data_IF_795616103428
#
_entry.id   IF_795616103428
#
_cell.length_a   1.000
_cell.length_b   1.000
_cell.length_c   1.000
_cell.angle_alpha   90.00
_cell.angle_beta   90.00
_cell.angle_gamma   90.00
#
_symmetry.space_group_name_H-M   'P 1'
#
loop_
_entity.id
_entity.type
_entity.pdbx_description
1 polymer ?
#
# COMPACT_ATOMS: atom_id res chain seq x y z
N UNK A 1 23.75 2.38 4.49
CA UNK A 1 23.43 2.92 3.36
C UNK A 1 22.96 1.45 2.21
N UNK A 2 21.87 2.85 1.33
CA UNK A 2 21.03 2.12 0.45
C UNK A 2 21.77 2.12 -0.81
N UNK A 3 22.39 1.15 -1.23
CA UNK A 3 22.85 1.17 -2.88
C UNK A 3 21.64 0.93 -4.12
N UNK A 4 21.56 1.93 -4.51
CA UNK A 4 20.82 1.64 -5.96
C UNK A 4 21.43 0.85 -6.68
N UNK A 5 21.19 -0.44 -7.75
CA UNK A 5 21.83 -1.47 -8.56
C UNK A 5 21.40 -0.47 -9.90
N UNK A 6 20.13 -0.84 -9.67
CA UNK A 6 19.34 -0.63 -11.31
C UNK A 6 18.08 0.23 -10.00
N UNK A 7 17.80 1.80 -10.36
CA UNK A 7 16.51 2.38 -10.06
C UNK A 7 16.00 3.18 -11.24
N UNK A 8 14.26 3.16 -11.27
CA UNK A 8 14.24 3.77 -12.11
C UNK A 8 13.48 5.41 -12.04
N UNK A 9 13.80 5.74 -11.51
CA UNK A 9 14.09 6.79 -10.77
C UNK A 9 15.21 7.42 -11.57
N UNK A 10 16.38 6.93 -11.70
CA UNK A 10 17.36 7.51 -12.18
C UNK A 10 17.20 7.76 -13.83
N UNK A 11 17.81 8.73 -14.48
CA UNK A 11 17.64 9.10 -16.12
C UNK A 11 15.91 8.43 -16.28
N UNK A 12 14.79 9.47 -16.11
CA UNK A 12 13.61 9.36 -16.23
C UNK A 12 13.73 9.90 -17.61
N UNK A 13 12.45 9.30 -18.12
CA UNK A 13 12.16 10.61 -18.94
C UNK A 13 11.48 11.59 -18.78
N UNK A 14 11.88 12.67 -19.12
CA UNK A 14 10.99 14.18 -19.04
C UNK A 14 11.20 14.76 -20.47
N UNK A 15 9.53 15.23 -19.63
CA UNK A 15 9.04 15.67 -21.08
C UNK A 15 9.96 17.18 -21.47
N UNK A 16 9.30 17.54 -23.13
CA UNK A 16 10.48 18.83 -23.55
C UNK A 16 12.03 18.94 -23.57
N UNK A 17 12.83 17.80 -23.14
CA UNK A 17 13.82 17.26 -22.69
C UNK A 17 14.66 16.03 -22.78
N UNK A 18 14.02 14.84 -22.88
CA UNK A 18 14.12 13.59 -23.35
C UNK A 18 13.90 13.26 -25.03
N UNK A 19 14.75 12.79 -25.37
CA UNK A 19 14.70 12.41 -27.19
C UNK A 19 14.02 11.07 -26.83
N UNK A 20 13.02 10.65 -27.73
CA UNK A 20 12.39 9.62 -28.27
C UNK A 20 12.00 9.37 -29.81
N UNK A 21 11.93 8.26 -29.81
CA UNK A 21 11.99 7.48 -30.56
C UNK A 21 10.56 6.44 -30.89
N UNK A 22 9.50 7.10 -32.37
CA UNK A 22 8.64 6.50 -31.66
C UNK A 22 7.72 5.59 -33.04
N UNK A 23 9.16 5.61 -34.28
CA UNK A 23 8.46 4.60 -34.95
C UNK A 23 10.08 3.17 -35.05
N UNK A 24 10.65 3.02 -34.36
CA UNK A 24 11.62 1.99 -33.87
C UNK A 24 11.44 1.12 -32.52
N UNK A 25 11.52 0.31 -32.31
CA UNK A 25 11.69 -0.40 -31.04
C UNK A 25 13.03 -0.89 -30.85
N UNK A 26 13.77 0.15 -30.06
CA UNK A 26 14.88 -0.31 -29.47
C UNK A 26 15.34 -1.39 -28.50
N UNK A 27 16.46 -2.10 -29.67
CA UNK A 27 16.65 -3.82 -29.11
C UNK A 27 17.59 -3.70 -27.64
N UNK A 28 17.76 -4.83 -27.14
CA UNK A 28 19.04 -4.90 -25.83
C UNK A 28 20.05 -4.50 -26.37
N UNK A 29 20.68 -5.43 -27.59
CA UNK A 29 22.25 -5.12 -27.89
C UNK A 29 22.69 -4.01 -28.67
N UNK A 30 21.34 -3.64 -29.66
CA UNK A 30 21.64 -2.50 -29.84
C UNK A 30 21.35 -1.03 -29.76
N UNK A 31 20.86 -0.99 -28.58
CA UNK A 31 20.55 0.02 -27.67
C UNK A 31 21.74 1.44 -27.80
N UNK A 32 23.13 0.81 -27.52
CA UNK A 32 23.91 2.19 -27.51
C UNK A 32 23.84 2.89 -29.30
N UNK A 33 23.54 2.24 -30.01
CA UNK A 33 24.05 2.78 -31.33
C UNK A 33 22.62 3.71 -31.58
N UNK A 34 21.68 3.82 -30.99
CA UNK A 34 20.47 4.99 -30.53
C UNK A 34 20.42 5.72 -29.92
N UNK A 35 22.22 5.97 -29.01
CA UNK A 35 21.42 6.88 -28.27
C UNK A 35 21.86 8.37 -28.82
N UNK A 36 21.11 9.33 -27.95
CA UNK A 36 20.85 10.66 -28.59
C UNK A 36 20.34 10.82 -30.30
N UNK A 37 19.68 9.71 -30.78
CA UNK A 37 18.85 9.46 -31.80
C UNK A 37 17.32 10.18 -31.29
N UNK A 38 16.32 10.81 -32.21
CA UNK A 38 15.06 10.99 -31.78
C UNK A 38 14.73 12.23 -31.50
N UNK A 39 13.47 12.40 -31.31
CA UNK A 39 13.15 13.99 -31.10
C UNK A 39 12.69 14.41 -29.88
N UNK A 40 12.54 15.72 -29.22
CA UNK A 40 11.88 15.34 -28.15
C UNK A 40 10.01 15.42 -27.97
N UNK A 41 9.96 14.97 -26.91
CA UNK A 41 8.21 15.05 -27.24
C UNK A 41 8.10 16.50 -26.24
N UNK A 42 7.25 17.38 -27.01
CA UNK A 42 6.42 18.68 -26.11
C UNK A 42 5.89 18.09 -24.61
N UNK A 43 6.25 19.05 -23.66
CA UNK A 43 5.83 18.73 -21.88
C UNK A 43 3.91 19.11 -22.52
N UNK A 44 2.86 18.67 -21.72
CA UNK A 44 1.49 18.94 -21.54
C UNK A 44 1.77 20.29 -20.83
N UNK A 45 1.21 21.36 -21.05
CA UNK A 45 0.98 22.30 -20.39
C UNK A 45 -0.14 22.08 -19.16
N UNK A 46 -0.51 21.65 -19.20
CA UNK A 46 -2.04 21.28 -18.22
C UNK A 46 -1.33 21.16 -17.05
N UNK A 47 -1.88 22.00 -15.95
CA UNK A 47 -1.55 22.13 -14.19
C UNK A 47 -1.03 20.55 -13.77
N UNK A 48 -0.24 20.07 -12.91
CA UNK A 48 0.12 18.87 -12.53
C UNK A 48 -1.59 18.77 -11.56
N UNK A 49 -2.55 18.29 -11.93
CA UNK A 49 -3.90 17.88 -10.99
C UNK A 49 -3.14 17.24 -9.55
N UNK A 50 -3.79 17.95 -8.57
CA UNK A 50 -3.71 16.91 -7.32
C UNK A 50 -4.62 15.67 -7.40
N UNK A 51 -5.64 15.45 -8.52
CA UNK A 51 -6.35 14.54 -8.90
C UNK A 51 -5.76 13.14 -9.44
N UNK A 52 -4.98 13.63 -10.18
CA UNK A 52 -4.25 12.71 -10.83
C UNK A 52 -2.38 12.22 -10.38
N UNK A 53 -2.35 10.78 -10.09
CA UNK A 53 -1.38 10.45 -9.14
C UNK A 53 -0.19 10.07 -9.84
N UNK A 54 -0.03 10.52 -11.41
CA UNK A 54 1.26 10.27 -12.68
C UNK A 54 1.65 11.87 -12.49
N UNK A 55 2.83 11.43 -12.97
CA UNK A 55 3.41 12.71 -13.46
C UNK A 55 3.32 13.05 -14.42
N UNK A 56 3.11 14.81 -14.58
CA UNK A 56 2.96 15.55 -16.51
C UNK A 56 4.38 15.94 -16.67
N UNK A 57 5.17 15.76 -16.01
CA UNK A 57 6.65 16.17 -15.88
C UNK A 57 7.44 14.78 -16.19
N UNK A 58 7.53 14.01 -15.98
CA UNK A 58 8.10 12.92 -15.95
C UNK A 58 7.61 10.83 -16.35
N UNK A 59 8.00 10.27 -16.68
CA UNK A 59 7.82 9.27 -16.78
C UNK A 59 8.66 8.43 -16.46
N UNK A 60 8.65 6.60 -15.88
CA UNK A 60 9.79 5.66 -16.01
C UNK A 60 9.83 5.02 -17.03
N UNK A 61 10.84 4.66 -17.53
CA UNK A 61 10.82 3.97 -19.01
C UNK A 61 10.50 2.13 -18.04
N UNK A 62 9.73 1.78 -18.95
CA UNK A 62 9.79 0.24 -18.93
C UNK A 62 10.53 -0.12 -20.03
N UNK A 63 10.51 -1.38 -19.77
CA UNK A 63 11.41 -2.62 -20.67
C UNK A 63 10.67 -3.75 -21.08
N UNK A 64 10.48 -3.76 -22.52
CA UNK A 64 9.79 -4.77 -23.00
C UNK A 64 10.68 -6.25 -22.83
N UNK A 65 9.74 -7.02 -22.55
CA UNK A 65 9.60 -8.80 -22.49
C UNK A 65 8.69 -9.34 -23.40
N UNK A 66 9.27 -10.24 -24.03
CA UNK A 66 8.45 -11.06 -24.66
C UNK A 66 8.46 -12.43 -24.40
N UNK A 67 7.69 -13.31 -24.82
CA UNK A 67 7.74 -14.59 -24.37
C UNK A 67 8.00 -15.86 -25.99
N UNK A 68 9.02 -16.62 -25.48
CA UNK A 68 9.25 -17.42 -26.46
C UNK A 68 8.43 -18.81 -26.84
N UNK A 69 8.65 -19.08 -28.12
CA UNK A 69 7.77 -20.25 -28.06
C UNK A 69 8.33 -21.61 -27.42
N UNK A 70 9.31 -21.34 -27.16
CA UNK A 70 10.04 -22.40 -26.36
C UNK A 70 9.55 -22.33 -24.71
N UNK A 71 8.59 -21.54 -24.25
CA UNK A 71 8.56 -20.87 -22.78
C UNK A 71 9.24 -19.98 -22.42
N UNK A 72 10.45 -19.86 -22.64
CA UNK A 72 11.43 -18.63 -21.86
C UNK A 72 10.82 -17.16 -22.21
N UNK A 73 11.52 -16.21 -21.82
CA UNK A 73 11.28 -14.79 -21.28
C UNK A 73 12.35 -14.10 -21.61
N UNK A 74 12.18 -13.36 -22.71
CA UNK A 74 13.24 -12.75 -22.83
C UNK A 74 13.18 -11.22 -23.03
N UNK A 75 14.18 -10.31 -22.65
CA UNK A 75 14.12 -9.09 -22.66
C UNK A 75 14.21 -8.78 -24.33
N UNK A 76 13.37 -7.79 -25.01
CA UNK A 76 13.47 -7.27 -26.20
C UNK A 76 13.88 -6.03 -26.16
N UNK A 77 13.67 -4.94 -25.24
CA UNK A 77 14.26 -3.75 -25.00
C UNK A 77 15.18 -3.70 -24.25
N UNK A 78 15.96 -2.40 -23.82
CA UNK A 78 17.37 -2.18 -22.63
C UNK A 78 16.56 -1.96 -21.26
N UNK A 79 17.24 -2.36 -20.62
CA UNK A 79 16.94 -2.07 -19.35
C UNK A 79 17.08 -0.69 -18.98
N UNK A 80 16.65 -0.20 -18.21
CA UNK A 80 17.28 1.47 -18.23
C UNK A 80 18.44 1.60 -17.23
N UNK A 81 19.32 2.02 -17.42
CA UNK A 81 20.37 1.80 -16.48
C UNK A 81 20.94 1.08 -16.28
N UNK A 82 21.26 -0.26 -17.04
CA UNK A 82 21.70 -1.27 -16.69
C UNK A 82 22.58 -1.97 -17.95
N UNK A 83 23.49 -1.86 -18.21
CA UNK A 83 24.67 -2.32 -19.46
C UNK A 83 24.30 -3.83 -20.10
N UNK A 84 23.86 -4.19 -21.20
CA UNK A 84 23.82 -5.33 -21.94
C UNK A 84 24.73 -6.15 -21.87
N UNK A 85 25.90 -5.65 -22.47
CA UNK A 85 27.31 -6.16 -22.49
C UNK A 85 27.71 -6.65 -21.55
N UNK A 86 27.96 -5.76 -20.81
CA UNK A 86 28.91 -5.55 -19.19
C UNK A 86 27.92 -6.73 -18.60
N UNK A 87 26.87 -6.56 -18.53
CA UNK A 87 26.43 -7.61 -16.83
C UNK A 87 25.57 -8.49 -18.10
N UNK A 88 25.53 -8.87 -18.94
CA UNK A 88 24.13 -10.44 -19.46
C UNK A 88 23.63 -10.94 -18.81
N UNK A 89 24.30 -11.27 -17.71
CA UNK A 89 24.26 -12.56 -16.39
C UNK A 89 23.41 -12.12 -15.70
N UNK A 90 22.66 -10.70 -15.72
CA UNK A 90 22.00 -9.84 -14.62
C UNK A 90 20.38 -9.93 -15.87
N UNK A 91 20.71 -9.97 -16.49
CA UNK A 91 19.44 -9.75 -17.75
C UNK A 91 19.06 -11.02 -17.48
N UNK A 92 19.36 -12.16 -17.51
CA UNK A 92 18.99 -13.71 -17.65
C UNK A 92 18.41 -13.73 -16.16
N UNK A 93 19.51 -13.54 -14.93
CA UNK A 93 18.46 -13.54 -13.96
C UNK A 93 16.99 -12.88 -13.67
N UNK A 94 17.06 -11.81 -14.34
CA UNK A 94 15.62 -10.77 -14.41
C UNK A 94 14.90 -11.91 -14.90
N UNK A 95 15.08 -12.40 -16.23
CA UNK A 95 14.16 -13.00 -16.92
C UNK A 95 13.63 -14.01 -16.42
N UNK A 96 14.76 -15.03 -15.24
CA UNK A 96 14.28 -16.20 -14.41
C UNK A 96 13.20 -15.99 -13.10
N UNK A 97 13.90 -14.17 -12.70
CA UNK A 97 13.00 -14.19 -11.50
C UNK A 97 11.22 -13.34 -12.10
N UNK A 98 11.11 -12.89 -13.23
CA UNK A 98 10.06 -12.68 -14.23
C UNK A 98 9.05 -13.68 -14.12
N UNK A 99 9.88 -15.17 -14.83
CA UNK A 99 9.53 -16.17 -15.09
C UNK A 99 8.53 -16.82 -13.52
N UNK A 100 9.09 -16.89 -13.06
CA UNK A 100 8.71 -17.05 -11.59
C UNK A 100 7.50 -16.42 -10.99
N UNK A 101 7.63 -14.72 -11.22
CA UNK A 101 6.72 -13.64 -11.05
C UNK A 101 5.24 -14.12 -11.80
N UNK A 102 5.38 -14.33 -13.40
CA UNK A 102 3.82 -14.87 -14.12
C UNK A 102 3.24 -15.65 -13.58
N UNK A 103 2.97 -16.79 -12.78
CA UNK A 103 2.29 -17.60 -12.68
C UNK A 103 1.59 -16.95 -11.15
N UNK A 104 2.11 -15.89 -10.35
CA UNK A 104 1.78 -15.06 -9.25
C UNK A 104 0.88 -13.90 -9.39
N UNK A 105 1.43 -13.34 -10.84
CA UNK A 105 0.79 -12.01 -11.04
C UNK A 105 -0.50 -12.71 -11.64
N UNK A 106 -0.91 -13.67 -12.80
CA UNK A 106 -1.92 -14.78 -13.38
C UNK A 106 -3.04 -14.59 -12.01
N UNK A 107 -2.47 -15.10 -10.66
CA UNK A 107 -3.51 -15.25 -9.41
C UNK A 107 -3.71 -13.75 -9.31
N UNK A 108 -3.47 -12.49 -9.68
CA UNK A 108 -3.70 -11.51 -8.43
C UNK A 108 -3.83 -10.54 -9.25
N UNK A 109 -3.56 -10.12 -10.61
CA UNK A 109 -4.07 -9.26 -11.77
C UNK A 109 -5.61 -9.86 -12.59
N UNK A 110 -6.39 -8.72 -12.41
CA UNK A 110 -7.78 -8.66 -12.53
C UNK A 110 -8.08 -8.15 -14.42
N UNK A 111 -8.81 -9.02 -15.12
CA UNK A 111 -9.30 -8.62 -16.61
C UNK A 111 -9.96 -7.87 -16.88
N UNK A 112 -10.68 -6.87 -16.46
CA UNK A 112 -11.59 -6.16 -16.72
C UNK A 112 -12.22 -5.79 -18.33
N UNK A 113 -12.09 -6.96 -19.07
CA UNK A 113 -13.06 -6.91 -20.55
C UNK A 113 -14.46 -6.10 -20.72
N UNK A 114 -15.14 -6.32 -19.67
CA UNK A 114 -16.67 -5.58 -19.92
C UNK A 114 -16.73 -5.38 -18.51
N UNK A 115 -17.76 -4.26 -17.98
CA UNK A 115 -18.47 -3.75 -16.73
C UNK A 115 -19.77 -5.22 -16.19
N UNK A 116 -20.01 -6.00 -16.59
CA UNK A 116 -20.69 -7.33 -16.96
C UNK A 116 -19.90 -8.29 -16.48
N UNK A 117 -18.66 -9.06 -17.52
CA UNK A 117 -17.98 -10.23 -17.19
C UNK A 117 -16.53 -9.80 -18.01
N UNK A 118 -15.78 -10.02 -16.70
CA UNK A 118 -14.27 -10.59 -17.20
C UNK A 118 -14.35 -11.94 -16.69
N UNK A 119 -13.46 -12.68 -17.14
CA UNK A 119 -12.53 -14.01 -16.95
C UNK A 119 -12.40 -13.57 -14.99
N UNK A 120 -13.01 -14.22 -14.45
CA UNK A 120 -12.29 -13.91 -12.98
C UNK A 120 -11.52 -15.19 -12.17
N UNK A 121 -10.57 -15.19 -11.58
CA UNK A 121 -10.07 -16.10 -10.81
C UNK A 121 -9.92 -15.17 -9.36
N UNK A 122 -10.05 -16.11 -8.14
CA UNK A 122 -10.29 -15.84 -7.05
C UNK A 122 -11.73 -15.28 -6.51
N UNK A 123 -12.02 -14.65 -5.17
CA UNK A 123 -12.90 -14.40 -4.24
C UNK A 123 -13.72 -12.98 -5.22
N UNK A 124 -14.77 -13.23 -5.42
CA UNK A 124 -15.46 -11.81 -6.00
C UNK A 124 -16.44 -11.10 -4.27
N UNK A 125 -17.00 -12.38 -4.13
CA UNK A 125 -18.12 -12.59 -3.11
C UNK A 125 -17.42 -12.02 -1.62
N UNK A 126 -18.17 -10.92 -0.63
CA UNK A 126 -18.00 -10.93 0.73
C UNK A 126 -17.84 -12.41 1.53
N UNK A 127 -16.85 -12.98 1.93
CA UNK A 127 -16.78 -14.20 3.33
C UNK A 127 -17.62 -13.89 3.90
N UNK A 128 -18.43 -12.74 4.89
CA UNK A 128 -19.42 -12.58 4.92
C UNK A 128 -20.95 -11.97 4.47
N UNK A 129 -22.03 -12.98 5.25
CA UNK A 129 -23.57 -12.29 4.64
C UNK A 129 -23.39 -10.75 4.83
N UNK A 130 -23.90 -9.77 4.06
CA UNK A 130 -24.33 -8.36 3.75
C UNK A 130 -24.99 -8.26 4.95
N UNK A 131 -24.29 -7.19 5.57
CA UNK A 131 -24.42 -6.66 6.92
C UNK A 131 -25.41 -5.51 6.03
N UNK A 132 -26.97 -5.14 6.68
CA UNK A 132 -27.67 -4.03 6.27
C UNK A 132 -27.90 -2.96 7.00
N UNK A 133 -28.19 -3.72 8.62
CA UNK A 133 -28.11 -2.94 9.37
C UNK A 133 -27.46 -2.93 10.51
N UNK A 134 -26.71 -2.30 11.45
CA UNK A 134 -26.03 -2.28 12.73
C UNK A 134 -26.31 -1.01 13.59
N UNK A 135 -26.36 -1.48 14.46
CA UNK A 135 -26.45 -0.28 15.78
C UNK A 135 -25.38 -0.63 17.41
N UNK A 136 -24.97 0.00 17.65
CA UNK A 136 -23.80 0.03 18.96
C UNK A 136 -24.85 0.04 20.00
N UNK A 137 -26.06 0.07 19.43
CA UNK A 137 -27.18 0.16 20.88
C UNK A 137 -27.74 -1.37 21.04
N UNK A 138 -27.57 -2.38 20.12
CA UNK A 138 -27.96 -3.89 19.88
C UNK A 138 -26.73 -4.61 20.33
N UNK A 139 -26.96 -5.20 21.93
CA UNK A 139 -26.27 -5.69 22.83
C UNK A 139 -25.99 -7.40 22.36
N UNK A 140 -26.43 -7.55 21.19
CA UNK A 140 -26.17 -8.63 20.67
C UNK A 140 -25.40 -9.72 19.95
N UNK A 141 -24.56 -7.78 19.17
CA UNK A 141 -23.60 -7.75 18.70
C UNK A 141 -22.19 -7.46 19.01
N UNK A 142 -22.58 -7.87 20.66
CA UNK A 142 -20.78 -7.37 21.44
C UNK A 142 -20.63 -8.18 22.15
N UNK A 143 -18.98 -8.36 22.71
CA UNK A 143 -18.83 -9.69 23.77
C UNK A 143 -18.45 -9.38 24.71
N UNK A 144 -18.41 -9.96 26.03
CA UNK A 144 -19.26 -10.53 26.61
C UNK A 144 -20.49 -10.39 26.72
N UNK A 145 -21.61 -10.96 26.76
CA UNK A 145 -23.22 -10.09 27.35
C UNK A 145 -22.94 -9.12 28.23
N UNK A 146 -23.56 -7.90 28.43
CA UNK A 146 -23.94 -6.96 29.54
C UNK A 146 -24.34 -7.92 30.98
N UNK A 147 -23.67 -8.08 31.73
CA UNK A 147 -24.04 -8.22 33.42
C UNK A 147 -23.63 -7.54 34.29
N UNK A 148 -24.94 -7.15 34.82
CA UNK A 148 -24.12 -6.23 36.12
C UNK A 148 -23.49 -6.31 36.68
N UNK A 149 -23.63 -7.33 37.64
CA UNK A 149 -23.39 -7.88 38.55
C UNK A 149 -21.38 -8.01 38.56
N UNK A 150 -20.56 -8.07 37.05
CA UNK A 150 -19.78 -8.65 37.20
C UNK A 150 -19.52 -7.00 36.26
N UNK A 151 -19.87 -6.51 35.74
CA UNK A 151 -19.19 -4.81 35.01
C UNK A 151 -19.04 -4.02 36.31
N UNK A 152 -20.23 -3.69 37.31
CA UNK A 152 -20.29 -2.65 38.16
C UNK A 152 -19.24 -2.51 38.52
N UNK A 153 -18.28 -3.52 39.15
CA UNK A 153 -17.12 -3.40 39.81
C UNK A 153 -15.72 -3.87 39.05
N UNK A 154 -16.14 -3.97 37.80
CA UNK A 154 -14.44 -4.04 36.90
C UNK A 154 -13.32 -2.90 37.28
N UNK A 155 -12.68 -3.17 36.80
CA UNK A 155 -11.23 -2.47 37.03
C UNK A 155 -11.31 -1.52 35.91
N UNK A 156 -11.99 -0.47 35.15
CA UNK A 156 -12.26 0.17 34.65
C UNK A 156 -12.56 1.67 34.96
N UNK A 157 -11.96 2.55 34.56
CA UNK A 157 -11.89 4.20 35.42
C UNK A 157 -13.05 4.84 34.46
N UNK A 158 -14.04 4.91 35.26
CA UNK A 158 -15.23 6.51 33.68
C UNK A 158 -14.04 7.76 34.14
N UNK A 159 -14.35 8.70 33.50
CA UNK A 159 -13.48 9.87 33.04
C UNK A 159 -14.98 10.58 34.29
N UNK A 160 -14.58 11.92 34.52
CA UNK A 160 -14.80 12.81 35.52
C UNK A 160 -16.45 13.15 34.23
N UNK A 161 -16.04 13.59 33.18
CA UNK A 161 -17.18 14.06 32.02
C UNK A 161 -18.06 12.62 32.09
N UNK A 162 -17.93 11.25 31.73
CA UNK A 162 -18.07 10.19 31.40
C UNK A 162 -19.40 10.21 32.93
N UNK A 163 -18.62 10.29 34.13
CA UNK A 163 -19.61 10.09 35.24
C UNK A 163 -20.55 11.39 35.25
N UNK A 164 -20.69 12.47 34.98
CA UNK A 164 -21.76 13.47 34.72
C UNK A 164 -22.83 13.36 33.87
N UNK A 165 -22.08 12.93 32.71
CA UNK A 165 -23.42 12.47 32.00
C UNK A 165 -24.35 11.07 32.36
N UNK A 166 -23.63 10.43 33.01
CA UNK A 166 -24.70 9.25 33.99
C UNK A 166 -25.55 9.92 34.88
N UNK A 167 -24.93 10.80 35.92
CA UNK A 167 -25.67 11.37 36.58
C UNK A 167 -26.57 12.31 36.10
N UNK A 168 -26.30 13.04 35.14
CA UNK A 168 -27.51 14.27 34.40
C UNK A 168 -28.62 12.79 33.96
N UNK A 169 -28.21 11.96 33.04
CA UNK A 169 -28.98 10.67 32.74
C UNK A 169 -30.10 10.10 33.40
N UNK A 170 -29.58 10.44 34.73
CA UNK A 170 -30.37 9.41 35.96
C UNK A 170 -30.91 10.65 36.39
N UNK A 171 -30.95 11.53 36.45
CA UNK A 171 -31.66 13.09 36.80
C UNK A 171 -33.37 12.47 35.97
N UNK A 172 -32.67 12.64 34.75
CA UNK A 172 -33.80 12.58 33.60
C UNK A 172 -35.13 11.18 33.63
N UNK A 173 -34.44 10.61 34.14
CA UNK A 173 -35.05 9.16 34.31
C UNK A 173 -36.28 9.10 35.44
N UNK A 174 -36.07 9.41 36.58
CA UNK A 174 -36.65 9.76 37.68
C UNK A 174 -37.51 10.46 38.09
N UNK A 175 -38.03 11.42 36.45
CA UNK A 175 -39.37 12.09 37.14
C UNK A 175 -38.99 13.27 38.33
N UNK A 176 -37.77 13.32 39.08
CA UNK A 176 -37.85 13.90 40.05
C UNK A 176 -37.44 15.28 39.75
N UNK A 177 -38.56 16.41 39.47
CA UNK A 177 -38.38 17.90 39.20
C UNK A 177 -38.08 18.52 40.73
N UNK A 178 -37.97 18.04 41.61
CA UNK A 178 -37.60 18.81 42.66
C UNK A 178 -36.13 19.35 42.93
N UNK A 179 -35.25 19.35 42.18
CA UNK A 179 -34.50 20.08 41.60
C UNK A 179 -33.78 20.41 40.34
N UNK A 180 -33.59 21.79 40.08
CA UNK A 180 -33.32 22.27 38.68
C UNK A 180 -32.38 21.91 37.97
N UNK A 181 -32.07 21.63 37.25
CA UNK A 181 -30.60 21.11 36.28
C UNK A 181 -29.73 22.41 36.69
N UNK A 182 -30.31 23.39 36.42
CA UNK A 182 -29.20 24.51 36.74
C UNK A 182 -28.97 24.60 38.22
N UNK A 183 -29.45 24.19 39.35
CA UNK A 183 -29.02 24.26 40.70
C UNK A 183 -27.70 22.54 40.51
N UNK A 184 -27.82 21.85 39.81
CA UNK A 184 -26.66 20.62 40.24
C UNK A 184 -25.39 20.97 39.55
N UNK A 185 -25.92 21.25 38.31
CA UNK A 185 -24.02 22.12 37.29
C UNK A 185 -23.61 23.27 38.27
N UNK A 186 -23.97 24.15 39.18
CA UNK A 186 -23.75 24.82 39.67
C UNK A 186 -22.90 24.43 40.64
N UNK A 187 -23.81 23.64 41.52
CA UNK A 187 -22.98 22.66 42.66
C UNK A 187 -21.41 22.50 42.09
N UNK A 188 -21.81 21.30 40.76
CA UNK A 188 -20.71 20.56 40.32
C UNK A 188 -19.44 21.81 40.05
N UNK A 189 -19.71 22.74 39.61
CA UNK A 189 -18.45 23.97 38.78
C UNK A 189 -17.92 24.56 40.66
N UNK A 190 -18.46 24.55 41.23
CA UNK A 190 -18.12 24.84 42.78
C UNK A 190 -17.60 23.58 43.69
N UNK A 191 -16.89 22.54 42.99
CA UNK A 191 -16.75 21.55 43.43
C UNK A 191 -17.44 20.95 44.90
N UNK A 192 -18.86 21.00 44.84
CA UNK A 192 -19.67 20.58 45.82
C UNK A 192 -20.25 18.88 45.06
N UNK A 193 -20.56 17.70 46.10
CA UNK A 193 -21.03 16.95 45.50
C UNK A 193 -22.78 16.89 45.03
N UNK A 194 -23.10 16.18 43.83
CA UNK A 194 -24.53 16.51 43.48
C UNK A 194 -25.39 16.05 44.70
N UNK A 195 -26.69 16.52 44.34
CA UNK A 195 -27.58 16.32 45.67
C UNK A 195 -28.58 15.22 45.44
N UNK A 196 -28.63 14.35 44.45
CA UNK A 196 -28.70 12.65 44.20
C UNK A 196 -29.03 12.90 42.95
N UNK A 197 -28.49 12.13 42.06
CA UNK A 197 -29.06 10.35 42.41
C UNK A 197 -27.72 9.41 42.86
N UNK A 198 -27.92 8.16 43.42
CA UNK A 198 -26.92 6.82 43.52
C UNK A 198 -26.89 6.43 42.07
N UNK A 199 -26.22 6.74 41.13
CA UNK A 199 -26.20 6.17 39.48
C UNK A 199 -26.76 4.52 40.07
N UNK A 200 -27.66 4.07 39.29
CA UNK A 200 -27.97 2.84 39.58
C UNK A 200 -26.74 1.93 39.19
N UNK A 201 -26.53 0.90 39.22
CA UNK A 201 -25.31 -0.65 39.46
C UNK A 201 -25.49 -0.48 37.96
N UNK A 202 -26.94 -0.50 37.47
CA UNK A 202 -26.90 -0.82 35.53
C UNK A 202 -26.59 0.16 35.09
N UNK A 203 -26.42 1.10 35.45
CA UNK A 203 -25.56 2.44 34.43
C UNK A 203 -24.11 2.58 34.72
N UNK A 204 -23.72 1.99 35.61
CA UNK A 204 -22.24 2.03 35.89
C UNK A 204 -21.74 1.06 35.08
N UNK A 205 -22.42 -0.48 35.37
CA UNK A 205 -22.10 -1.45 34.34
C UNK A 205 -21.93 -1.45 33.34
N UNK A 206 -23.25 -0.63 32.51
CA UNK A 206 -23.28 -0.19 31.13
C UNK A 206 -21.98 0.57 31.03
N UNK A 207 -21.58 1.53 31.50
CA UNK A 207 -20.38 2.66 30.61
C UNK A 207 -19.30 1.84 30.85
N UNK A 208 -18.93 0.92 31.75
CA UNK A 208 -17.83 0.45 32.23
C UNK A 208 -17.88 -1.10 31.17
N UNK A 209 -19.15 -1.51 30.71
CA UNK A 209 -19.31 -2.64 30.24
C UNK A 209 -18.23 -2.13 28.07
N UNK A 210 -19.25 -0.64 28.02
CA UNK A 210 -19.18 -0.13 26.49
C UNK A 210 -17.61 -0.26 26.29
N UNK A 211 -16.40 0.18 27.34
CA UNK A 211 -15.49 0.32 27.28
C UNK A 211 -14.03 -1.14 27.00
N UNK A 212 -14.59 -2.10 27.75
CA UNK A 212 -13.86 -3.52 27.71
C UNK A 212 -14.86 -4.28 26.72
N UNK A 213 -16.33 -4.29 26.23
CA UNK A 213 -16.87 -4.58 25.01
C UNK A 213 -15.82 -5.33 23.52
N UNK A 214 -16.10 -6.36 23.21
CA UNK A 214 -15.49 -6.63 21.76
C UNK A 214 -16.70 -6.83 20.67
N UNK A 215 -16.62 -6.59 19.51
CA UNK A 215 -17.31 -7.12 18.53
C UNK A 215 -17.28 -8.52 18.20
N UNK A 216 -18.58 -8.95 18.22
CA UNK A 216 -18.65 -10.23 17.70
C UNK A 216 -18.93 -10.34 16.22
N UNK A 217 -17.31 -10.93 15.82
CA UNK A 217 -17.76 -11.05 14.39
C UNK A 217 -18.58 -11.92 13.59
N UNK A 218 -19.17 -11.37 12.36
CA UNK A 218 -19.65 -12.45 11.63
C UNK A 218 -19.15 -13.43 11.38
N UNK A 219 -20.23 -14.93 11.64
CA UNK A 219 -19.88 -15.55 11.46
C UNK A 219 -19.69 -16.12 9.72
N UNK A 220 -18.66 -16.13 9.07
CA UNK A 220 -18.12 -16.63 7.09
C UNK A 220 -19.39 -17.26 6.89
N UNK A 221 -19.73 -16.58 5.95
CA UNK A 221 -20.19 -17.84 5.26
C UNK A 221 -19.54 -19.48 4.78
N UNK A 222 -20.18 -20.27 4.40
CA UNK A 222 -19.52 -21.79 4.32
C UNK A 222 -18.57 -21.92 3.24
N UNK A 223 -17.42 -22.34 3.91
CA UNK A 223 -16.38 -22.55 3.10
C UNK A 223 -16.42 -23.17 1.50
N UNK A 224 -16.28 -22.73 0.58
CA UNK A 224 -16.46 -23.41 -0.38
C UNK A 224 -15.23 -23.11 -0.97
N UNK A 225 -14.52 -24.23 -1.93
CA UNK A 225 -13.35 -23.85 -2.72
C UNK A 225 -13.40 -23.20 -3.84
N UNK A 226 -12.56 -22.65 -3.64
CA UNK A 226 -12.42 -21.13 -5.17
C UNK A 226 -10.72 -21.35 -6.04
N UNK A 227 -11.69 -21.54 -6.82
CA UNK A 227 -10.65 -21.65 -8.21
C UNK A 227 -9.87 -20.80 -8.29
N UNK A 228 -8.26 -20.27 -7.73
CA UNK A 228 -7.88 -19.17 -7.97
C UNK A 228 -6.57 -18.87 -9.69
N UNK A 229 -6.90 -20.26 -10.18
CA UNK A 229 -6.52 -20.11 -11.14
C UNK A 229 -6.76 -19.08 -12.19
N UNK A 230 -6.27 -18.61 -13.11
CA UNK A 230 -6.40 -17.55 -14.32
C UNK A 230 -7.35 -19.16 -15.49
N UNK A 231 -8.09 -18.35 -16.31
CA UNK A 231 -8.58 -19.05 -17.60
C UNK A 231 -8.29 -18.87 -18.54
N UNK A 232 -7.11 -17.55 -18.26
CA UNK A 232 -5.62 -17.91 -19.57
C UNK A 232 -4.79 -16.69 -18.54
N UNK A 233 -3.40 -17.34 -19.06
CA UNK A 233 -1.98 -17.09 -18.30
C UNK A 233 -1.86 -15.65 -18.79
N UNK A 234 -1.07 -14.80 -18.29
CA UNK A 234 -0.17 -13.97 -19.02
C UNK A 234 0.59 -14.21 -19.70
N UNK A 235 1.19 -14.72 -19.90
CA UNK A 235 1.44 -15.59 -20.99
C UNK A 235 1.11 -15.97 -22.32
N UNK A 236 0.01 -16.83 -22.32
CA UNK A 236 -1.09 -16.96 -23.58
C UNK A 236 -1.65 -15.36 -24.14
N UNK A 237 -2.14 -14.94 -22.96
CA UNK A 237 -2.92 -13.18 -23.27
C UNK A 237 -1.75 -12.36 -23.78
N UNK A 238 -0.59 -12.44 -23.54
CA UNK A 238 0.37 -11.61 -24.32
C UNK A 238 1.17 -12.60 -25.08
N UNK A 239 1.36 -13.32 -25.37
CA UNK A 239 2.16 -13.93 -26.52
C UNK A 239 2.75 -12.87 -27.70
N UNK A 240 1.81 -12.48 -28.52
CA UNK A 240 2.37 -11.72 -29.51
C UNK A 240 3.24 -10.81 -29.18
N UNK A 241 2.21 -9.54 -28.07
CA UNK A 241 2.79 -8.29 -27.42
C UNK A 241 3.54 -8.01 -26.62
N UNK A 242 4.11 -9.16 -26.34
CA UNK A 242 4.77 -9.14 -25.15
C UNK A 242 4.11 -7.97 -23.74
N UNK A 243 5.19 -7.97 -22.51
CA UNK A 243 5.10 -7.75 -21.52
C UNK A 243 5.81 -6.06 -21.55
N UNK A 244 5.10 -4.81 -20.72
CA UNK A 244 6.31 -3.50 -19.86
C UNK A 244 6.42 -3.74 -18.79
N UNK A 245 7.82 -4.18 -18.50
CA UNK A 245 8.16 -4.19 -16.68
C UNK A 245 9.16 -3.18 -16.74
N UNK A 246 8.94 -2.79 -15.16
CA UNK A 246 10.04 -1.78 -14.92
C UNK A 246 10.56 -2.26 -13.92
N UNK A 247 12.09 -2.43 -13.86
CA UNK A 247 13.08 -3.14 -13.00
C UNK A 247 13.78 -2.16 -11.94
N UNK A 248 13.67 -2.48 -10.35
CA UNK A 248 14.31 -1.78 -9.69
C UNK A 248 15.10 -3.02 -8.53
N UNK A 249 16.14 -2.57 -8.92
CA UNK A 249 17.19 -3.63 -7.49
C UNK A 249 17.98 -2.61 -6.70
N UNK A 250 18.30 -2.29 -5.49
CA UNK A 250 18.26 -2.18 -4.65
C UNK A 250 19.34 -2.76 -3.58
N UNK A 251 20.21 -2.39 -2.95
CA UNK A 251 20.99 -3.33 -1.94
C UNK A 251 20.94 -2.43 -0.74
N UNK A 252 20.47 -2.96 0.46
CA UNK A 252 20.74 -2.41 2.10
C UNK A 252 21.87 -3.04 3.02
N UNK A 253 22.73 -1.97 3.12
CA UNK A 253 23.97 -2.45 4.31
C UNK A 253 23.49 -1.33 5.22
N UNK A 254 23.61 -2.37 6.76
CA UNK A 254 23.27 -1.82 7.73
C UNK A 254 24.74 -2.04 8.16
N UNK A 255 25.07 -0.80 9.12
CA UNK A 255 26.70 -0.91 9.87
C UNK A 255 26.63 -0.62 11.18
N UNK A 256 26.98 -0.47 12.07
CA UNK A 256 27.27 -0.65 13.68
C UNK A 256 26.73 0.82 13.77
N UNK A 257 27.60 1.69 12.66
CA UNK A 257 27.39 3.12 13.13
C UNK A 257 26.13 4.05 12.10
N UNK A 258 25.66 3.03 11.54
CA UNK A 258 24.38 3.13 10.62
C UNK A 258 23.31 1.75 11.05
N UNK A 259 22.86 1.72 12.25
CA UNK A 259 22.65 0.39 12.62
C UNK A 259 20.78 0.18 12.03
N UNK A 260 19.82 1.35 11.49
CA UNK A 260 18.86 1.09 11.14
C UNK A 260 18.45 1.63 9.96
N UNK A 261 17.80 1.35 9.08
CA UNK A 261 16.60 1.96 8.30
C UNK A 261 15.59 2.26 8.10
N UNK A 262 15.17 3.11 7.80
CA UNK A 262 13.74 3.99 8.25
C UNK A 262 12.52 2.98 7.41
N UNK A 263 11.62 2.74 8.03
CA UNK A 263 10.04 2.78 7.14
C UNK A 263 9.89 3.79 6.04
N UNK A 264 10.05 3.01 4.51
CA UNK A 264 9.97 3.84 3.57
C UNK A 264 8.45 4.41 3.16
N UNK A 265 8.36 5.00 2.20
CA UNK A 265 7.11 5.67 2.29
C UNK A 265 5.85 4.71 1.69
N UNK A 266 4.76 5.08 1.42
CA UNK A 266 3.70 4.32 0.87
C UNK A 266 3.54 4.25 -0.64
N UNK A 267 3.77 3.45 -0.87
CA UNK A 267 3.81 3.52 -2.59
C UNK A 267 2.66 3.52 -3.83
N UNK A 268 2.67 4.38 -4.56
CA UNK A 268 0.94 4.96 -5.22
C UNK A 268 1.22 4.39 -6.85
N UNK A 269 0.39 4.24 -6.92
CA UNK A 269 0.22 3.53 -8.43
C UNK A 269 0.73 4.47 -9.52
N UNK A 270 1.73 4.17 -10.46
CA UNK A 270 2.17 5.16 -11.46
C UNK A 270 2.12 4.49 -13.12
N UNK A 271 0.64 4.11 -12.95
CA UNK A 271 0.14 3.22 -14.00
C UNK A 271 0.79 1.66 -14.26
N UNK A 272 1.08 0.93 -13.06
CA UNK A 272 1.95 -0.26 -13.23
C UNK A 272 0.88 -0.93 -12.27
N UNK A 273 0.16 -2.01 -13.17
CA UNK A 273 -1.23 -2.84 -13.01
C UNK A 273 -0.44 -3.99 -11.54
N UNK A 274 1.03 -4.16 -11.29
CA UNK A 274 0.90 -5.26 -10.31
C UNK A 274 2.37 -4.87 -10.34
N UNK A 275 2.76 -5.72 -9.13
CA UNK A 275 4.57 -5.16 -8.52
C UNK A 275 4.95 -6.96 -7.62
N UNK A 276 6.16 -7.20 -9.11
CA UNK A 276 6.45 -8.25 -7.59
C UNK A 276 8.20 -8.05 -6.75
N UNK A 277 8.57 -8.54 -5.52
CA UNK A 277 9.25 -7.95 -4.58
C UNK A 277 9.73 -9.28 -5.05
N UNK A 278 11.29 -9.57 -5.10
CA UNK A 278 12.14 -10.92 -4.85
C UNK A 278 13.58 -10.46 -3.63
N UNK A 279 13.28 -11.03 -2.55
CA UNK A 279 14.55 -11.07 -1.70
C UNK A 279 15.86 -11.34 -1.96
N UNK A 280 16.70 -11.52 -2.60
CA UNK A 280 17.75 -12.05 -3.13
C UNK A 280 18.20 -12.41 -1.99
N UNK A 281 19.27 -11.56 -1.15
CA UNK A 281 19.73 -12.26 -0.25
C UNK A 281 19.68 -10.85 1.22
N UNK A 282 19.91 -11.30 2.37
CA UNK A 282 19.14 -11.07 3.70
C UNK A 282 20.03 -11.84 4.82
N UNK A 283 20.96 -10.98 5.11
CA UNK A 283 22.01 -11.56 6.11
C UNK A 283 22.25 -10.63 7.65
N UNK A 284 22.21 -10.95 8.35
CA UNK A 284 22.84 -10.49 9.96
C UNK A 284 21.51 -8.97 10.09
N UNK A 285 20.30 -8.88 9.61
CA UNK A 285 19.69 -8.32 10.09
C UNK A 285 18.10 -9.01 10.47
N UNK A 286 16.88 -7.96 11.30
CA UNK A 286 16.08 -8.11 12.17
C UNK A 286 15.30 -8.52 10.94
N UNK A 287 14.36 -9.19 10.76
CA UNK A 287 13.19 -9.48 10.44
C UNK A 287 12.05 -8.29 10.00
N UNK A 288 11.87 -7.98 9.11
CA UNK A 288 11.15 -6.91 7.96
C UNK A 288 10.56 -7.85 7.28
N UNK A 289 8.93 -6.53 7.15
CA UNK A 289 7.56 -6.77 6.50
C UNK A 289 7.12 -5.71 6.04
N UNK A 290 6.28 -6.68 4.57
CA UNK A 290 5.63 -5.96 4.13
C UNK A 290 4.52 -5.63 4.47
N UNK A 291 3.68 -4.17 4.61
CA UNK A 291 3.00 -3.55 5.27
C UNK A 291 1.72 -3.48 3.88
N UNK A 292 0.43 -4.14 3.63
CA UNK A 292 -0.43 -3.57 2.79
C UNK A 292 -1.90 -3.49 3.53
N UNK A 293 -2.69 -2.10 2.67
CA UNK A 293 -3.72 -1.66 2.74
C UNK A 293 -4.23 -1.50 1.54
N UNK A 294 -5.66 -1.08 1.90
CA UNK A 294 -6.58 -1.06 0.47
C UNK A 294 -7.99 0.05 1.44
N UNK A 295 -8.21 0.71 -0.35
CA UNK A 295 -9.28 0.97 0.48
C UNK A 295 -10.57 0.67 0.38
N UNK A 296 -11.78 0.60 1.03
CA UNK A 296 -13.05 -0.05 1.11
C UNK A 296 -13.65 0.93 0.31
N UNK A 297 -14.99 0.90 -0.24
CA UNK A 297 -15.84 1.47 -0.61
C UNK A 297 -16.13 2.95 -0.03
N UNK A 298 -15.96 4.13 -0.90
CA UNK A 298 -16.19 5.21 0.13
C UNK A 298 -17.88 5.41 0.35
N UNK A 299 -18.92 4.86 -0.52
CA UNK A 299 -20.11 4.71 -0.09
C UNK A 299 -20.35 3.66 0.92
N UNK A 300 -19.30 2.90 1.48
CA UNK A 300 -20.02 1.69 2.50
C UNK A 300 -20.81 1.81 3.24
N UNK A 301 -20.58 3.21 4.09
CA UNK A 301 -21.45 3.90 4.91
C UNK A 301 -23.04 3.69 4.34
N UNK A 302 -23.33 4.23 3.18
CA UNK A 302 -24.52 4.95 2.44
C UNK A 302 -25.21 3.52 2.54
N UNK A 303 -24.20 2.35 2.07
CA UNK A 303 -25.08 0.91 2.48
C UNK A 303 -25.63 0.32 3.13
N UNK A 304 -24.92 0.81 4.27
CA UNK A 304 -25.33 0.05 5.73
C UNK A 304 -26.30 0.92 6.42
N UNK A 305 -27.42 0.80 7.13
CA UNK A 305 -28.12 1.66 7.84
C UNK A 305 -28.01 1.34 9.47
N UNK A 306 -26.31 2.80 9.63
CA UNK A 306 -26.18 2.51 10.61
C UNK A 306 -27.02 4.08 11.65
N UNK A 307 -27.66 4.02 13.14
CA UNK A 307 -28.01 5.25 13.42
C UNK A 307 -26.82 6.46 13.36
N UNK A 308 -27.18 7.38 13.77
CA UNK A 308 -26.33 8.75 13.76
C UNK A 308 -25.07 8.30 15.25
N UNK A 309 -23.71 8.40 14.61
CA UNK A 309 -22.93 8.17 15.07
C UNK A 309 -22.29 6.49 16.07
N UNK A 310 -23.03 6.04 15.32
CA UNK A 310 -23.69 4.58 15.61
C UNK A 310 -22.44 3.20 15.03
N UNK A 311 -21.59 3.74 14.73
CA UNK A 311 -20.30 2.70 13.90
C UNK A 311 -19.17 2.17 14.77
N UNK A 312 -19.22 1.91 15.74
CA UNK A 312 -17.80 1.29 16.54
C UNK A 312 -18.00 -0.21 16.19
N UNK A 313 -19.39 -0.86 16.86
CA UNK A 313 -19.09 -2.36 15.65
C UNK A 313 -18.91 -2.23 14.46
N UNK A 314 -19.47 -1.54 13.43
CA UNK A 314 -19.11 -1.74 11.92
C UNK A 314 -17.38 -1.71 11.75
N UNK A 315 -16.91 -0.82 12.77
CA UNK A 315 -15.42 -0.21 12.12
C UNK A 315 -15.00 -1.61 12.70
N UNK A 316 -14.81 -1.94 13.55
CA UNK A 316 -14.74 -3.06 14.18
C UNK A 316 -14.40 -4.65 12.86
N UNK A 317 -15.79 -4.25 12.59
CA UNK A 317 -15.64 -5.82 11.43
C UNK A 317 -15.25 -5.25 10.23
N UNK A 318 -15.93 -4.20 9.95
CA UNK A 318 -14.83 -3.64 8.46
C UNK A 318 -13.26 -3.62 9.09
N UNK A 319 -12.53 -3.23 10.16
CA UNK A 319 -11.42 -2.71 10.14
C UNK A 319 -10.78 -1.56 9.46
N UNK A 320 -11.57 -0.88 8.96
CA UNK A 320 -11.29 0.77 8.97
C UNK A 320 -12.53 1.71 9.27
N UNK A 321 -12.06 2.72 9.37
CA UNK A 321 -12.86 4.32 9.94
C UNK A 321 -14.03 4.46 8.89
N UNK A 322 -15.40 4.23 9.40
CA UNK A 322 -16.62 4.45 8.86
C UNK A 322 -17.33 6.20 9.43
N UNK A 323 -16.95 6.52 10.38
CA UNK A 323 -17.40 7.82 11.04
C UNK A 323 -17.07 9.38 9.58
N UNK A 324 -18.23 9.73 9.60
CA UNK A 324 -17.89 11.17 8.58
C UNK A 324 -18.60 11.08 7.74
N UNK A 325 -19.87 11.76 7.19
CA UNK A 325 -20.22 11.67 6.34
C UNK A 325 -19.66 12.29 5.01
N UNK A 326 -19.22 10.89 4.20
CA UNK A 326 -18.44 10.75 3.13
C UNK A 326 -16.68 11.16 3.50
N UNK A 327 -16.33 11.53 3.98
CA UNK A 327 -15.16 11.94 4.50
C UNK A 327 -13.99 11.17 5.22
N UNK A 328 -14.68 10.00 5.64
CA UNK A 328 -13.80 9.20 6.43
C UNK A 328 -12.90 8.46 5.26
N UNK A 329 -11.37 8.34 5.98
CA UNK A 329 -10.36 7.81 5.01
C UNK A 329 -10.86 5.79 4.58
N UNK A 330 -11.73 5.65 4.46
CA UNK A 330 -12.19 3.88 4.33
C UNK A 330 -10.63 3.31 3.86
N UNK A 331 -9.66 2.92 4.91
CA UNK A 331 -8.40 2.57 4.92
C UNK A 331 -8.29 1.25 5.43
N UNK A 332 -8.77 0.13 5.04
CA UNK A 332 -8.20 -0.92 5.64
C UNK A 332 -6.62 -2.18 5.54
N UNK A 333 -6.41 -1.84 6.90
CA UNK A 333 -5.24 -2.80 6.79
C UNK A 333 -5.02 -4.16 6.67
N UNK A 334 -4.73 -4.46 4.85
CA UNK A 334 -4.67 -5.91 5.33
C UNK A 334 -3.62 -6.82 6.12
N UNK A 335 -2.59 -6.31 6.92
CA UNK A 335 -1.42 -7.04 7.74
C UNK A 335 -0.11 -6.64 7.19
N UNK A 336 0.24 -7.73 7.40
CA UNK A 336 2.15 -7.79 7.49
C UNK A 336 2.46 -8.90 6.90
N UNK A 337 3.31 -9.19 5.76
CA UNK A 337 3.97 -10.50 5.64
C UNK A 337 5.81 -10.31 5.50
N UNK A 338 6.36 -11.09 6.42
CA UNK A 338 7.60 -10.99 6.63
C UNK A 338 8.53 -10.80 5.13
N UNK A 339 9.14 -10.33 5.17
CA UNK A 339 10.26 -10.52 3.89
C UNK A 339 11.62 -10.80 3.93
N UNK A 340 11.74 -12.82 3.84
CA UNK A 340 12.68 -13.22 4.25
C UNK A 340 13.68 -13.22 3.00
N UNK A 341 14.50 -13.95 2.86
CA UNK A 341 15.58 -13.83 1.86
C UNK A 341 15.19 -15.14 1.12
N UNK A 342 14.80 -15.52 -0.70
CA UNK A 342 14.60 -16.88 -1.01
C UNK A 342 12.75 -16.36 -1.36
N UNK A 343 12.34 -14.99 -0.74
CA UNK A 343 10.70 -15.09 -0.63
C UNK A 343 10.49 -14.18 -2.23
N UNK A 344 9.66 -14.96 -2.96
CA UNK A 344 9.22 -13.55 -4.04
C UNK A 344 7.74 -13.33 -3.47
N UNK A 345 7.17 -12.01 -3.46
CA UNK A 345 5.85 -11.70 -3.21
C UNK A 345 5.21 -10.91 -4.27
N UNK A 346 4.13 -11.21 -4.96
CA UNK A 346 3.60 -10.22 -6.37
C UNK A 346 2.18 -10.32 -5.43
N UNK A 347 1.91 -9.14 -6.10
CA UNK A 347 0.42 -7.97 -5.74
C UNK A 347 0.32 -7.19 -6.66
N UNK A 348 -1.18 -6.97 -6.70
CA UNK A 348 -1.59 -6.03 -7.54
C UNK A 348 -1.40 -4.75 -6.73
N UNK A 349 -0.75 -3.35 -8.20
CA UNK A 349 -0.52 -2.16 -7.50
C UNK A 349 -1.82 -0.93 -7.04
N UNK A 350 -2.98 -2.09 -6.70
CA UNK A 350 -3.75 -0.62 -6.07
C UNK A 350 -4.07 -0.89 -4.62
N UNK A 351 -3.28 -2.51 -4.14
CA UNK A 351 -2.93 -2.01 -3.12
C UNK A 351 -1.74 -1.06 -2.29
N UNK A 352 -1.98 -0.11 -1.94
CA UNK A 352 -0.70 0.54 -1.66
C UNK A 352 -0.05 -0.05 -0.58
N UNK A 353 1.48 -0.01 -0.53
CA UNK A 353 2.45 -1.43 0.51
C UNK A 353 3.61 -0.03 0.78
N UNK A 354 4.25 -0.04 2.40
CA UNK A 354 5.30 0.22 2.82
C UNK A 354 5.82 -1.20 3.40
N UNK A 355 7.59 -1.06 2.77
CA UNK A 355 7.97 -1.88 3.90
C UNK A 355 8.74 -1.25 5.21
N UNK A 356 8.44 -2.10 6.50
CA UNK A 356 8.69 -1.75 7.83
C UNK A 356 9.96 -1.65 7.88
N UNK A 357 10.54 -0.65 9.20
CA UNK A 357 11.93 -0.08 9.50
C UNK A 357 12.42 -1.74 9.66
N UNK A 358 14.07 -1.86 9.57
CA UNK A 358 14.78 -3.18 9.88
C UNK A 358 16.43 -2.15 10.48
N UNK A 359 16.62 -3.50 11.26
CA UNK A 359 17.87 -2.75 12.43
C UNK A 359 18.75 -4.00 12.16
N UNK A 360 20.21 -3.34 12.37
CA UNK A 360 21.34 -4.10 12.33
C UNK A 360 20.57 -5.48 13.46
N UNK A 361 21.23 -6.85 13.15
CA UNK A 361 21.13 -7.95 14.05
C UNK A 361 22.48 -8.28 14.29
N UNK A 362 23.19 -8.31 15.58
CA UNK A 362 24.32 -9.21 15.45
C UNK A 362 24.46 -10.38 16.53
N UNK A 363 24.96 -11.57 15.02
CA UNK A 363 24.32 -12.85 16.08
C UNK A 363 25.84 -13.38 16.36
N UNK A 364 25.53 -13.87 17.11
CA UNK A 364 26.91 -14.43 18.38
C UNK A 364 27.85 -15.36 17.16
N UNK A 365 27.86 -15.69 16.11
CA UNK A 365 28.79 -16.26 15.22
C UNK A 365 29.23 -16.11 14.08
N UNK A 366 30.28 -15.17 13.65
CA UNK A 366 30.42 -14.99 12.15
C UNK A 366 30.07 -16.60 11.51
N UNK A 367 29.27 -15.89 10.32
CA UNK A 367 29.19 -16.51 8.97
C UNK A 367 29.11 -15.81 8.25
N UNK A 368 30.55 -15.78 6.83
CA UNK A 368 30.36 -15.21 5.90
C UNK A 368 29.91 -14.98 4.89
N UNK A 369 28.18 -14.56 4.08
CA UNK A 369 27.80 -14.64 3.14
C UNK A 369 28.16 -15.26 1.67
N UNK A 370 27.31 -16.17 1.37
CA UNK A 370 28.24 -16.40 -0.10
C UNK A 370 27.52 -15.37 -1.02
N UNK A 371 26.92 -14.62 -0.48
CA UNK A 371 26.38 -13.00 -1.61
C UNK A 371 27.17 -12.10 -1.75
N UNK A 372 28.61 -11.90 -1.21
CA UNK A 372 29.73 -10.83 -1.25
C UNK A 372 30.27 -11.28 -2.72
N UNK A 373 29.61 -12.01 -3.36
CA UNK A 373 30.52 -12.22 -5.26
C UNK A 373 29.67 -11.47 -6.02
N UNK A 374 28.48 -10.58 -5.47
CA UNK A 374 27.93 -9.68 -6.31
C UNK A 374 28.98 -8.49 -5.96
N UNK A 375 30.32 -8.33 -6.55
CA UNK A 375 31.20 -7.38 -6.07
C UNK A 375 30.24 -5.93 -6.32
N UNK A 376 31.07 -4.96 -5.41
CA UNK A 376 31.20 -3.57 -5.38
C UNK A 376 30.97 -2.75 -6.86
N UNK A 377 30.95 -3.95 -7.53
CA UNK A 377 30.81 -3.60 -9.52
C UNK A 377 29.47 -2.56 -8.95
N UNK A 378 29.35 -1.72 -9.45
CA UNK A 378 27.74 -0.74 -9.51
C UNK A 378 27.62 -1.46 -11.05
N UNK A 379 26.38 -2.04 -11.20
CA UNK A 379 25.40 -2.65 -12.41
C UNK A 379 25.28 -1.13 -13.17
N UNK A 380 26.06 0.45 -13.07
CA UNK A 380 25.01 1.16 -13.81
C UNK A 380 25.60 1.41 -15.15
N UNK A 381 25.18 1.84 -16.24
CA UNK A 381 26.07 2.11 -17.56
C UNK A 381 26.96 3.41 -17.44
N UNK A 382 26.58 4.24 -16.62
CA UNK A 382 27.22 5.38 -16.04
C UNK A 382 28.84 5.22 -16.03
N UNK A 383 29.28 3.91 -15.37
CA UNK A 383 30.67 3.48 -14.86
C UNK A 383 31.08 3.10 -16.92
N UNK A 384 31.67 4.38 -16.90
CA UNK A 384 32.86 4.17 -18.96
C UNK A 384 32.48 4.80 -19.70
N UNK A 385 31.44 5.97 -19.83
CA UNK A 385 31.63 7.10 -20.12
C UNK A 385 32.81 7.93 -19.38
N UNK A 386 33.31 8.70 -20.12
CA UNK A 386 33.92 10.30 -18.99
C UNK A 386 33.46 11.06 -18.37
N UNK A 387 33.50 11.14 -17.41
CA UNK A 387 33.08 12.22 -16.76
C UNK A 387 33.14 13.90 -16.56
N UNK A 388 33.44 14.16 -18.27
CA UNK A 388 33.44 15.27 -18.79
C UNK A 388 32.31 15.48 -19.72
N UNK A 389 31.58 16.63 -19.53
CA UNK A 389 30.32 16.90 -20.05
C UNK A 389 29.98 15.58 -21.15
N UNK A 390 29.05 14.95 -20.29
CA UNK A 390 27.85 14.51 -21.66
C UNK A 390 27.80 15.10 -23.16
N UNK A 391 27.75 14.43 -23.64
CA UNK A 391 28.05 15.19 -25.14
C UNK A 391 26.81 15.97 -25.89
N UNK A 392 26.65 16.75 -26.52
CA UNK A 392 25.52 17.85 -26.56
C UNK A 392 24.38 17.28 -26.59
N UNK A 393 22.94 17.45 -25.98
CA UNK A 393 22.08 16.53 -25.61
C UNK A 393 21.96 15.64 -24.76
N UNK A 394 22.72 15.14 -24.46
CA UNK A 394 22.51 14.05 -23.73
C UNK A 394 22.35 14.43 -21.93
N UNK A 395 22.04 13.42 -21.08
CA UNK A 395 22.26 13.61 -19.98
C UNK A 395 23.25 13.69 -18.73
N UNK A 396 23.73 14.23 -18.17
CA UNK A 396 24.77 14.42 -17.25
C UNK A 396 24.23 13.37 -16.32
N UNK A 397 25.29 12.83 -15.50
CA UNK A 397 25.03 11.84 -14.35
C UNK A 397 24.21 13.00 -13.41
N UNK A 398 24.82 14.15 -13.13
CA UNK A 398 24.46 15.04 -11.65
C UNK A 398 23.17 15.56 -12.33
N UNK A 399 22.56 16.02 -13.37
CA UNK A 399 21.50 16.28 -13.88
C UNK A 399 20.36 15.36 -14.16
N UNK A 400 20.93 14.21 -14.01
CA UNK A 400 19.65 12.25 -13.63
C UNK A 400 19.51 12.49 -12.39
N UNK A 401 20.28 13.10 -11.55
CA UNK A 401 20.52 13.39 -9.96
C UNK A 401 19.01 14.23 -9.32
N UNK A 402 19.47 15.54 -10.15
CA UNK A 402 18.63 16.52 -9.80
C UNK A 402 17.00 16.11 -10.06
N UNK A 403 17.01 15.62 -11.59
CA UNK A 403 15.35 15.10 -11.72
C UNK A 403 15.03 14.05 -10.94
N UNK A 404 15.70 13.26 -11.06
CA UNK A 404 15.75 11.91 -9.79
C UNK A 404 15.25 12.70 -8.47
N UNK A 405 15.76 13.77 -7.89
CA UNK A 405 15.03 14.36 -6.44
C UNK A 405 13.55 14.76 -6.81
N UNK A 406 13.93 15.66 -8.03
CA UNK A 406 12.37 16.53 -8.31
C UNK A 406 11.35 15.44 -8.31
N UNK A 407 11.69 14.64 -9.11
CA UNK A 407 10.70 13.18 -9.15
C UNK A 407 9.98 12.68 -7.77
N UNK A 408 11.12 11.87 -7.44
CA UNK A 408 11.03 11.48 -5.80
C UNK A 408 10.10 12.64 -4.73
N UNK A 409 10.31 13.85 -5.12
CA UNK A 409 9.48 15.07 -4.52
C UNK A 409 8.35 15.19 -4.58
N UNK A 410 7.70 14.83 -6.04
CA UNK A 410 6.69 15.16 -6.66
C UNK A 410 5.87 13.85 -5.88
N UNK A 411 6.21 12.80 -5.88
CA UNK A 411 5.69 11.34 -5.37
C UNK A 411 5.45 11.83 -4.27
N UNK A 412 6.58 12.28 -2.97
CA UNK A 412 6.17 11.95 -1.53
C UNK A 412 5.13 12.62 -1.53
N UNK A 413 4.94 14.30 -2.06
CA UNK A 413 3.74 14.98 -2.01
C UNK A 413 2.53 14.65 -2.26
N UNK A 414 2.11 13.63 -3.01
CA UNK A 414 1.07 12.66 -3.29
C UNK A 414 0.66 11.63 -2.54
N UNK A 415 1.64 11.10 -2.09
CA UNK A 415 1.13 10.00 -0.85
C UNK A 415 0.93 10.79 0.29
N UNK A 416 0.63 11.78 0.59
CA UNK A 416 0.31 12.54 1.79
C UNK A 416 -1.17 13.33 1.84
N UNK A 417 -1.31 13.44 0.13
CA UNK A 417 -3.20 13.38 0.01
C UNK A 417 -4.29 12.64 0.55
N UNK A 418 -5.06 13.33 1.53
CA UNK A 418 -6.19 13.06 2.92
C UNK A 418 -6.97 12.33 1.78
N UNK A 419 -7.40 12.36 0.31
CA UNK A 419 -8.84 11.66 0.41
C UNK A 419 -8.14 10.93 -1.19
N UNK A 420 -8.43 9.81 -1.27
CA UNK A 420 -8.73 8.79 -2.14
C UNK A 420 -10.11 8.47 -3.10
N UNK A 421 -9.94 8.41 -4.58
CA UNK A 421 -11.12 8.47 -5.39
C UNK A 421 -10.70 7.01 -5.99
N UNK A 422 -12.06 6.43 -6.32
CA UNK A 422 -11.97 4.86 -7.21
C UNK A 422 -11.53 5.05 -8.88
N UNK A 423 -10.00 4.97 -9.18
CA UNK A 423 -10.03 4.98 -10.67
C UNK A 423 -10.36 3.78 -11.18
N UNK A 424 -11.08 3.80 -12.63
CA UNK A 424 -10.75 2.98 -13.96
C UNK A 424 -9.57 3.34 -14.59
N UNK A 425 -8.89 2.32 -15.17
CA UNK A 425 -7.58 2.52 -15.85
C UNK A 425 -7.91 1.62 -17.34
N UNK A 426 -7.90 2.85 -17.93
CA UNK A 426 -8.11 1.98 -19.40
C UNK A 426 -6.47 1.83 -19.77
N UNK A 427 -6.14 1.23 -20.17
CA UNK A 427 -4.59 0.83 -21.01
C UNK A 427 -4.80 1.04 -22.23
N UNK A 428 -4.40 1.96 -22.72
CA UNK A 428 -4.73 2.03 -24.02
C UNK A 428 -2.91 2.09 -24.53
N UNK A 429 -2.65 0.88 -25.26
CA UNK A 429 -1.22 0.39 -26.07
C UNK A 429 -0.86 1.70 -26.83
N UNK A 430 0.37 2.06 -26.34
CA UNK A 430 1.41 2.75 -26.89
C UNK A 430 2.90 2.18 -27.38
#
# INVERSE_FOLDING_TARGET
>A
MVQDLVHPSMYPFVYGRSKFIQEEVVGVHDALDHVGKGATVPKDEQPESDRVFWSTTYQWLPSNISFGDDGTIKFTSYVNNLNPEKFPEIYETLERVIDKAIPAWDQCLHEYTNWKKGPIAGRLDSRFHKITEASDSDDNLWAPELDVAKFKDIDVNLTHEELAQLEDMACFEKGNTQIGWKAQHERMRQGLPPLTPNVEDRHIARAKWEKVREAKLPEPRQFEEIDYAPEKSLREKFKENGLQVIVKMASIELTPEKPEFPAGGWHMNEKICATALYYLDSDNVTPSHLSLRTQTDSYLNDRIYAKQDEYNWLERVYGTALRGYGFSTCVQNFGDVQTKQGRLLAFPNVLPYQTRSQAFHRPLAHRPSSAHRIHRERATAAEGLPQECAPEGLMSVQEAREHRLKLIGQRTRKNEAESWEKWYYSFCEH
#
